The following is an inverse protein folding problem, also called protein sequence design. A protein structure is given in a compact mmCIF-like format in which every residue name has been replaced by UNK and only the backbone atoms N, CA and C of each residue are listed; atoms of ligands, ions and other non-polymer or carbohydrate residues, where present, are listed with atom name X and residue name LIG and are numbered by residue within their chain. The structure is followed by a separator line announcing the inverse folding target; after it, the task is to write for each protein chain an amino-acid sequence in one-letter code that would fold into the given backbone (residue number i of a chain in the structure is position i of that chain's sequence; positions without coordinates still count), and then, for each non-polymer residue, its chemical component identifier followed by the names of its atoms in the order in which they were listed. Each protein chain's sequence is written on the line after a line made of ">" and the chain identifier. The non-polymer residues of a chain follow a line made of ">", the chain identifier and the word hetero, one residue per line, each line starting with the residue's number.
data_IF_164292048160
#
_entry.id   IF_164292048160
#
_cell.length_a   1.000
_cell.length_b   1.000
_cell.length_c   1.000
_cell.angle_alpha   90.00
_cell.angle_beta   90.00
_cell.angle_gamma   90.00
#
_symmetry.space_group_name_H-M   'P 1'
#
loop_
_entity.id
_entity.type
_entity.pdbx_description
1 polymer ?
#
# COMPACT_ATOMS: atom_id res chain seq x y z
N UNK A 1 -8.56 17.96 -20.29
CA UNK A 1 -7.33 18.03 -19.39
C UNK A 1 -6.96 16.92 -18.80
N UNK A 2 -6.38 16.09 -19.38
CA UNK A 2 -5.82 14.72 -18.63
C UNK A 2 -5.11 15.10 -17.96
N UNK A 3 -5.53 14.81 -16.59
CA UNK A 3 -4.55 14.57 -15.44
C UNK A 3 -2.93 14.10 -15.71
N UNK A 4 -1.83 14.95 -15.36
CA UNK A 4 -0.70 14.52 -15.61
C UNK A 4 0.53 13.92 -14.46
N UNK A 5 -1.13 13.51 -13.34
CA UNK A 5 -0.71 13.20 -11.94
C UNK A 5 -1.11 12.22 -11.38
N UNK A 6 -0.04 10.95 -11.00
CA UNK A 6 -0.97 9.88 -10.26
C UNK A 6 -1.35 10.08 -8.79
N UNK A 7 -2.55 9.63 -9.07
CA UNK A 7 -3.46 9.92 -7.26
C UNK A 7 -2.59 8.43 -6.79
N UNK A 8 -1.89 8.57 -6.19
CA UNK A 8 -1.11 7.13 -5.17
C UNK A 8 -1.98 7.31 -3.87
N UNK A 9 -2.84 6.28 -3.63
CA UNK A 9 -3.20 6.09 -2.09
C UNK A 9 -2.49 4.74 -1.06
N UNK A 10 -2.15 5.21 -0.13
CA UNK A 10 -1.49 4.50 0.54
C UNK A 10 -1.95 4.24 2.01
N UNK A 11 -2.66 2.79 2.15
CA UNK A 11 -3.13 2.33 2.97
C UNK A 11 -2.35 1.42 3.89
N UNK A 12 -1.62 1.92 5.20
CA UNK A 12 -0.93 1.17 5.84
C UNK A 12 -1.72 0.53 7.54
N UNK A 13 -1.71 -1.01 7.48
CA UNK A 13 -2.70 -1.53 8.02
C UNK A 13 -1.71 -2.23 9.47
N UNK A 14 -2.09 -1.48 10.74
CA UNK A 14 -1.34 -1.59 11.50
C UNK A 14 -1.57 -0.88 12.43
N UNK A 15 -1.01 -0.67 13.52
CA UNK A 15 -0.58 0.10 14.85
C UNK A 15 0.02 0.68 14.87
N UNK A 16 0.01 2.01 15.66
CA UNK A 16 0.67 3.24 16.41
C UNK A 16 0.87 2.93 17.75
N UNK A 17 2.13 2.97 18.79
CA UNK A 17 2.30 3.21 20.19
C UNK A 17 0.91 4.02 20.63
N UNK A 18 1.13 5.20 19.98
CA UNK A 18 -0.10 6.16 21.09
C UNK A 18 -1.71 5.50 20.00
N UNK A 19 -2.20 4.47 19.49
CA UNK A 19 -3.49 4.35 19.54
C UNK A 19 -4.09 3.66 20.76
N UNK A 20 -4.99 4.22 20.97
CA UNK A 20 -5.70 3.52 22.23
C UNK A 20 -6.31 2.59 21.79
N UNK A 21 -5.89 1.94 22.94
CA UNK A 21 -6.37 0.23 23.23
C UNK A 21 -7.39 -0.31 23.88
N UNK A 22 -8.51 0.19 24.18
CA UNK A 22 -9.92 -0.36 24.66
C UNK A 22 -11.00 -0.45 23.76
N UNK A 23 -10.82 -0.59 21.82
CA UNK A 23 -11.73 -1.23 21.46
C UNK A 23 -10.26 -1.70 20.09
N UNK A 24 -10.12 -3.08 20.21
CA UNK A 24 -9.71 -3.53 19.05
C UNK A 24 -10.29 -4.12 18.40
N UNK A 25 -11.05 -3.40 17.54
CA UNK A 25 -11.61 -3.90 16.39
C UNK A 25 -10.85 -4.47 15.42
N UNK A 26 -9.33 -4.61 15.47
CA UNK A 26 -9.06 -5.31 14.17
C UNK A 26 -9.53 -6.35 13.22
N UNK A 27 -10.25 -7.32 14.51
CA UNK A 27 -11.08 -8.42 14.15
C UNK A 27 -12.78 -8.11 13.78
N UNK A 28 -13.63 -7.34 13.66
CA UNK A 28 -14.56 -6.71 13.44
C UNK A 28 -14.61 -6.03 12.07
N UNK A 29 -14.97 -6.79 10.70
CA UNK A 29 -15.10 -6.02 9.40
C UNK A 29 -16.27 -5.81 9.80
N UNK A 30 -16.57 -4.47 9.33
CA UNK A 30 -15.60 -3.60 8.59
C UNK A 30 -14.70 -2.26 8.78
N UNK A 31 -14.68 -2.63 10.64
CA UNK A 31 -13.56 -1.31 11.25
C UNK A 31 -12.47 -1.94 11.46
N UNK A 32 -11.37 -2.44 10.49
CA UNK A 32 -10.16 -2.46 10.25
C UNK A 32 -10.07 -1.10 10.70
N UNK A 33 -8.66 -0.99 11.26
CA UNK A 33 -7.73 0.13 11.71
C UNK A 33 -6.71 0.72 10.66
N UNK A 34 -6.91 1.34 9.76
CA UNK A 34 -5.52 1.19 8.82
C UNK A 34 -5.50 3.17 9.11
N UNK A 35 -4.05 3.47 8.35
CA UNK A 35 -4.03 4.90 8.02
C UNK A 35 -4.09 5.42 6.86
N UNK A 36 -4.41 6.29 6.16
CA UNK A 36 -4.28 6.59 4.58
C UNK A 36 -3.70 7.49 4.22
N UNK A 37 -2.52 7.37 3.33
CA UNK A 37 -1.77 7.94 3.18
C UNK A 37 -1.99 8.71 1.59
N UNK A 38 -2.09 9.91 1.29
CA UNK A 38 -3.08 10.21 -0.47
C UNK A 38 -1.61 10.90 -0.93
N UNK A 39 -1.37 10.31 -2.01
CA UNK A 39 0.03 11.58 -2.62
C UNK A 39 -0.42 11.96 -3.98
N UNK A 40 0.16 12.75 -4.72
CA UNK A 40 -0.20 12.69 -5.50
C UNK A 40 1.48 13.40 -6.48
N UNK A 41 1.59 12.09 -7.52
CA UNK A 41 3.22 12.63 -8.18
C UNK A 41 3.03 12.70 -9.35
N UNK A 42 3.85 13.69 -9.91
CA UNK A 42 3.64 14.10 -11.56
C UNK A 42 4.06 12.21 -11.93
N UNK A 43 3.52 12.03 -13.04
CA UNK A 43 3.82 10.71 -13.86
C UNK A 43 5.17 11.27 -14.74
N UNK A 44 6.44 10.73 -15.06
CA UNK A 44 7.44 10.49 -15.61
C UNK A 44 6.98 10.79 -17.05
N UNK A 45 7.31 11.52 -18.01
CA UNK A 45 7.44 12.00 -19.79
C UNK A 45 7.45 10.73 -20.12
N UNK A 46 8.80 9.41 -19.87
CA UNK A 46 9.01 8.42 -20.67
C UNK A 46 8.01 6.85 -20.59
N UNK A 47 7.01 7.07 -19.47
CA UNK A 47 5.51 6.79 -18.95
C UNK A 47 4.66 7.36 -19.57
N UNK A 48 4.63 8.40 -19.60
CA UNK A 48 3.31 9.46 -20.61
C UNK A 48 2.96 9.12 -21.78
N UNK A 49 4.10 8.79 -22.58
CA UNK A 49 4.14 8.19 -23.74
C UNK A 49 3.23 6.89 -24.12
N UNK A 50 3.41 6.18 -23.22
CA UNK A 50 2.74 4.72 -23.85
C UNK A 50 1.18 5.48 -23.66
N UNK A 51 0.48 6.40 -23.12
CA UNK A 51 -0.66 6.44 -22.07
C UNK A 51 -1.80 6.51 -23.63
N UNK A 52 -1.22 7.03 -25.32
CA UNK A 52 -2.22 6.77 -25.99
C UNK A 52 -1.71 5.97 -27.01
N UNK A 53 -0.40 5.15 -26.95
CA UNK A 53 -0.38 4.27 -27.63
C UNK A 53 -0.87 2.70 -27.76
N UNK A 54 -0.92 2.40 -25.75
CA UNK A 54 -1.05 1.44 -25.49
C UNK A 54 -1.41 1.40 -23.67
N UNK A 55 -2.78 1.26 -23.98
CA UNK A 55 -3.15 1.27 -22.36
C UNK A 55 -2.44 0.26 -21.31
N UNK A 56 -2.42 -0.86 -21.50
CA UNK A 56 -2.04 -2.10 -21.24
C UNK A 56 -0.42 -1.89 -20.53
N UNK A 57 0.34 -1.22 -21.21
CA UNK A 57 1.95 -1.15 -21.69
C UNK A 57 1.83 0.30 -20.56
N UNK A 58 0.83 0.70 -20.58
CA UNK A 58 0.87 2.42 -19.69
C UNK A 58 0.67 1.95 -17.95
N UNK A 59 -0.01 1.32 -17.76
CA UNK A 59 -0.30 0.83 -16.83
C UNK A 59 0.48 0.07 -15.97
N UNK A 60 1.11 -1.28 -16.59
CA UNK A 60 2.25 -2.18 -16.28
C UNK A 60 3.35 -0.89 -15.82
N UNK A 61 3.59 0.27 -16.64
CA UNK A 61 4.77 0.59 -16.88
C UNK A 61 4.43 1.77 -15.31
N UNK A 62 3.37 2.31 -15.30
CA UNK A 62 3.07 3.15 -13.77
C UNK A 62 3.22 2.26 -12.74
N UNK A 63 2.92 0.89 -12.47
CA UNK A 63 2.76 0.12 -11.75
C UNK A 63 4.39 -0.61 -11.22
N UNK A 64 5.40 -0.67 -12.19
CA UNK A 64 6.73 -0.92 -11.79
C UNK A 64 7.11 0.34 -11.24
N UNK A 65 6.88 1.75 -11.96
CA UNK A 65 7.59 3.06 -10.98
C UNK A 65 6.90 3.19 -9.99
N UNK A 66 5.86 2.80 -9.50
CA UNK A 66 5.37 3.07 -8.17
C UNK A 66 6.16 2.18 -7.55
N UNK A 67 6.01 0.92 -7.72
CA UNK A 67 7.15 0.01 -6.67
C UNK A 67 8.53 0.12 -6.89
N UNK A 68 9.29 0.95 -7.51
CA UNK A 68 10.44 1.28 -7.27
C UNK A 68 10.20 2.43 -6.25
N UNK A 69 9.41 3.31 -6.32
CA UNK A 69 9.30 4.30 -5.34
C UNK A 69 8.99 3.97 -4.35
N UNK A 70 7.76 3.15 -3.87
CA UNK A 70 7.64 2.98 -2.73
C UNK A 70 8.79 1.90 -1.84
N UNK A 71 9.69 1.04 -3.25
CA UNK A 71 10.88 0.06 -2.83
C UNK A 71 11.95 0.83 -2.14
N UNK A 72 12.35 2.01 -2.90
CA UNK A 72 13.45 3.23 -2.82
C UNK A 72 13.63 4.09 -1.05
N UNK A 73 12.18 4.48 -1.20
CA UNK A 73 11.71 5.31 -0.05
C UNK A 73 10.64 4.85 0.86
N UNK A 74 9.69 4.61 0.35
CA UNK A 74 8.48 3.89 1.45
C UNK A 74 8.83 3.28 2.27
N UNK A 75 9.64 2.13 1.78
CA UNK A 75 9.38 0.92 3.06
C UNK A 75 10.31 1.00 3.91
N UNK A 76 11.68 2.07 3.95
CA UNK A 76 11.68 2.21 4.61
C UNK A 76 11.54 3.41 5.94
N UNK A 77 11.02 4.33 4.89
CA UNK A 77 10.60 5.47 5.65
C UNK A 77 9.20 5.09 6.55
N UNK A 78 8.12 4.56 5.84
CA UNK A 78 7.13 3.47 6.97
C UNK A 78 7.76 2.91 8.28
N UNK A 79 8.80 2.44 8.47
CA UNK A 79 9.59 1.44 9.21
C UNK A 79 9.95 2.42 10.30
N UNK A 80 10.87 3.74 9.81
CA UNK A 80 10.89 5.16 10.55
C UNK A 80 10.36 5.88 11.44
N UNK A 81 9.31 6.05 10.81
CA UNK A 81 8.18 6.85 10.97
C UNK A 81 7.40 7.14 12.26
N UNK A 82 7.21 5.86 12.66
CA UNK A 82 6.65 5.41 14.03
C UNK A 82 6.25 4.20 14.76
N UNK A 83 6.81 4.00 15.60
CA UNK A 83 6.81 2.64 16.41
C UNK A 83 5.44 2.00 15.92
N UNK A 84 5.70 1.33 14.78
CA UNK A 84 4.51 0.70 14.22
C UNK A 84 4.45 -1.21 15.21
N UNK A 85 2.91 -1.37 15.15
CA UNK A 85 2.70 -2.76 15.60
C UNK A 85 1.73 -3.87 14.52
N UNK A 86 2.07 -4.60 14.61
CA UNK A 86 1.60 -5.80 14.01
C UNK A 86 -0.18 -5.77 13.69
N UNK A 87 -0.40 -5.72 12.13
CA UNK A 87 -1.46 -6.04 12.40
C UNK A 87 -2.54 -6.95 13.14
N UNK A 88 -2.14 -7.60 13.35
CA UNK A 88 -2.48 -9.08 13.75
C UNK A 88 -2.11 -9.67 15.42
N UNK A 89 -1.56 -8.89 15.93
CA UNK A 89 -0.85 -9.08 17.05
C UNK A 89 -0.18 -8.40 17.90
N UNK A 90 -0.43 -6.86 17.30
CA UNK A 90 -0.16 -5.87 18.50
C UNK A 90 1.75 -6.15 18.60
N UNK A 91 2.71 -6.84 18.09
CA UNK A 91 3.78 -6.92 18.91
C UNK A 91 4.40 -6.00 17.43
N UNK A 92 5.97 -5.30 17.99
CA UNK A 92 6.33 -4.16 17.11
C UNK A 92 6.61 -5.11 15.66
N UNK A 93 6.12 -4.18 14.46
CA UNK A 93 6.11 -4.77 13.40
C UNK A 93 7.79 -4.65 12.43
N UNK A 94 8.37 -5.35 12.04
CA UNK A 94 9.66 -6.11 11.42
C UNK A 94 9.46 -5.54 10.47
N UNK A 95 8.75 -5.96 9.44
CA UNK A 95 8.24 -6.74 8.07
C UNK A 95 7.51 -5.95 7.78
N UNK A 96 7.46 -5.16 6.31
CA UNK A 96 6.30 -5.30 5.41
C UNK A 96 5.66 -5.65 4.24
N UNK A 97 4.74 -6.06 4.53
CA UNK A 97 4.49 -7.22 3.42
C UNK A 97 3.39 -5.91 2.23
N UNK A 98 3.81 -5.60 0.66
CA UNK A 98 2.99 -4.75 0.07
C UNK A 98 2.44 -5.35 -1.47
N UNK A 99 1.00 -4.81 -1.29
CA UNK A 99 -0.15 -5.18 -2.25
C UNK A 99 0.04 -3.99 -3.37
N UNK A 100 -0.01 -3.98 -4.39
CA UNK A 100 -0.56 -2.95 -5.15
C UNK A 100 -1.58 -3.24 -6.43
N UNK A 101 -2.42 -2.44 -6.51
CA UNK A 101 -3.13 -2.29 -7.52
C UNK A 101 -3.74 -1.43 -8.15
N UNK A 102 -4.00 -1.22 -9.95
CA UNK A 102 -4.31 -0.03 -10.12
C UNK A 102 -5.76 0.43 -9.59
N UNK A 103 -5.85 1.79 -9.62
CA UNK A 103 -7.15 2.13 -9.09
C UNK A 103 -8.68 1.85 -10.63
N UNK A 104 -10.15 2.30 -9.80
CA UNK A 104 -11.52 1.66 -10.85
C UNK A 104 -11.58 0.46 -10.38
N UNK A 105 -12.65 -0.03 -11.16
CA UNK A 105 -12.74 -1.53 -11.07
C UNK A 105 -12.48 -2.14 -12.29
N UNK A 106 -12.49 -3.85 -11.95
CA UNK A 106 -11.71 -4.47 -13.42
C UNK A 106 -11.89 -4.82 -14.79
N UNK A 107 -13.60 -3.45 -14.97
CA UNK A 107 -13.81 -3.24 -16.00
C UNK A 107 -13.46 -2.33 -16.85
N UNK A 108 -13.29 -0.86 -15.65
CA UNK A 108 -12.96 0.27 -15.93
C UNK A 108 -11.44 0.85 -14.77
N UNK A 109 -10.21 -0.16 -15.28
CA UNK A 109 -9.07 0.45 -14.61
C UNK A 109 -9.35 2.53 -14.54
N UNK A 110 -8.67 2.81 -13.68
CA UNK A 110 -8.37 4.57 -13.38
C UNK A 110 -6.78 3.84 -13.90
N UNK A 111 -6.38 4.32 -15.10
CA UNK A 111 -4.80 4.39 -15.22
C UNK A 111 -4.48 5.32 -14.48
N UNK A 112 -4.36 6.46 -14.01
CA UNK A 112 -3.83 7.23 -13.22
C UNK A 112 -3.87 7.06 -11.80
N UNK A 113 -4.40 6.13 -11.45
CA UNK A 113 -4.82 5.85 -9.88
C UNK A 113 -4.28 4.42 -9.38
N UNK A 114 -3.39 4.35 -8.17
CA UNK A 114 -2.63 3.64 -8.07
C UNK A 114 -2.97 2.88 -6.28
N UNK A 115 -3.41 1.79 -6.02
CA UNK A 115 -3.57 1.90 -4.28
C UNK A 115 -2.62 0.79 -4.08
N UNK A 116 -1.68 1.21 -3.14
CA UNK A 116 -0.82 0.41 -2.19
C UNK A 116 -1.46 0.18 -1.10
N UNK A 117 -1.28 -1.16 -0.51
CA UNK A 117 -2.10 -1.59 0.84
C UNK A 117 -0.35 -1.99 1.48
N UNK A 118 0.14 -1.39 2.70
CA UNK A 118 1.25 -1.88 3.24
C UNK A 118 0.70 -2.74 4.31
N UNK A 119 1.05 -3.90 4.64
CA UNK A 119 1.07 -4.68 5.91
C UNK A 119 2.13 -4.81 6.55
N UNK A 120 1.79 -4.15 7.96
CA UNK A 120 3.09 -4.40 8.89
C UNK A 120 2.42 -5.62 10.17
N UNK A 121 4.04 -5.91 10.00
CA UNK A 121 3.71 -7.43 10.46
C UNK A 121 5.02 -7.76 11.51
N UNK A 122 5.11 -8.67 11.89
CA UNK A 122 5.90 -8.69 13.70
C UNK A 122 7.11 -9.64 13.20
N UNK A 123 7.50 -10.75 12.09
CA UNK A 123 7.87 -11.28 11.18
C UNK A 123 7.21 -12.01 10.10
N UNK A 124 7.38 -12.10 8.85
CA UNK A 124 6.92 -13.05 7.65
C UNK A 124 7.95 -14.43 7.40
N UNK A 125 9.32 -14.43 8.12
CA UNK A 125 10.30 -15.07 7.57
C UNK A 125 10.07 -16.84 8.40
N UNK A 126 9.41 -16.64 9.05
CA UNK A 126 8.73 -17.92 9.84
C UNK A 126 7.69 -17.93 9.75
N UNK A 127 6.82 -19.16 9.56
CA UNK A 127 5.59 -18.88 9.09
C UNK A 127 4.78 -19.36 10.10
N UNK A 128 4.36 -17.94 10.78
CA UNK A 128 3.47 -17.23 12.30
C UNK A 128 2.27 -17.23 11.71
N UNK A 129 1.66 -17.79 12.87
CA UNK A 129 -0.26 -17.34 12.41
C UNK A 129 -0.46 -15.72 11.98
N UNK A 130 0.37 -14.75 12.12
CA UNK A 130 0.31 -13.56 11.48
C UNK A 130 0.31 -13.62 9.87
N UNK A 131 1.68 -14.10 9.32
CA UNK A 131 1.57 -14.19 7.77
C UNK A 131 0.67 -14.99 7.38
N UNK A 132 0.43 -16.09 8.23
CA UNK A 132 -0.63 -17.12 7.37
C UNK A 132 -2.22 -16.48 7.22
N UNK A 133 -2.45 -15.22 8.48
CA UNK A 133 -3.66 -14.61 8.13
C UNK A 133 -3.90 -13.80 7.56
N UNK A 134 -2.42 -13.19 6.80
CA UNK A 134 -2.55 -12.28 5.42
C UNK A 134 -3.15 -13.05 4.51
N UNK A 135 -2.41 -14.48 4.23
CA UNK A 135 -2.09 -14.91 3.06
C UNK A 135 -3.51 -15.84 2.84
N UNK A 136 -4.10 -15.54 4.00
CA UNK A 136 -5.86 -16.51 3.58
C UNK A 136 -6.75 -14.64 3.53
N UNK A 137 -6.50 -13.78 3.58
CA UNK A 137 -7.21 -12.51 3.23
C UNK A 137 -6.68 -11.85 2.21
#
# INVERSE_FOLDING_TARGET
>A
MSSLDLHLNIVLYGSTASDSVPRDVRFDDPAQRHTTITLNHRIPQDILAFRTEDPYVYQASVLRWVQHLIAEHLAEDIKHSAAWCCQFCNRPAREVEIRMRPGGDARNPTPDYVEVEAYLLCRLSVPGSCALKLRAA
#
